data_IF_443981635749
#
_entry.id   IF_443981635749
#
_cell.length_a   1.000
_cell.length_b   1.000
_cell.length_c   1.000
_cell.angle_alpha   90.00
_cell.angle_beta   90.00
_cell.angle_gamma   90.00
#
_symmetry.space_group_name_H-M   'P 1'
#
loop_
_entity.id
_entity.type
_entity.pdbx_description
1 polymer ?
#
# COMPACT_ATOMS: atom_id res chain seq x y z
N UNK A 1 -2.19 -4.62 -17.32
CA UNK A 1 -1.28 -5.03 -16.59
C UNK A 1 0.21 -5.23 -16.93
N UNK A 2 0.75 -4.88 -15.73
CA UNK A 2 2.55 -5.12 -16.23
C UNK A 2 2.92 -6.50 -16.56
N UNK A 3 3.28 -6.28 -17.27
CA UNK A 3 4.11 -8.05 -17.77
C UNK A 3 5.52 -7.86 -16.97
N UNK A 4 5.57 -7.35 -15.95
CA UNK A 4 6.99 -7.21 -14.95
C UNK A 4 6.87 -8.19 -14.14
N UNK A 5 7.97 -9.31 -13.86
CA UNK A 5 8.18 -10.28 -13.25
C UNK A 5 9.46 -10.35 -12.74
N UNK A 6 9.58 -10.60 -11.61
CA UNK A 6 11.65 -11.67 -11.06
C UNK A 6 11.57 -12.77 -11.52
N UNK A 7 12.77 -13.17 -12.06
CA UNK A 7 12.67 -14.51 -11.96
C UNK A 7 13.61 -14.61 -10.51
N UNK A 8 13.38 -15.79 -9.72
CA UNK A 8 14.27 -16.40 -8.92
C UNK A 8 14.91 -17.91 -9.60
N UNK A 9 15.65 -18.18 -9.36
CA UNK A 9 16.73 -19.40 -9.84
C UNK A 9 17.32 -20.54 -8.28
N UNK A 10 17.15 -21.82 -8.42
CA UNK A 10 17.62 -22.09 -7.24
C UNK A 10 18.80 -22.48 -7.97
N UNK A 11 20.08 -22.41 -7.68
CA UNK A 11 21.31 -22.43 -8.08
C UNK A 11 21.54 -24.01 -8.31
N UNK A 12 20.55 -24.98 -7.01
CA UNK A 12 21.41 -26.19 -6.70
C UNK A 12 20.20 -27.42 -7.96
N UNK A 13 18.77 -26.94 -8.10
CA UNK A 13 18.02 -27.52 -8.79
C UNK A 13 18.09 -27.38 -10.36
N UNK A 14 18.02 -25.64 -10.23
CA UNK A 14 18.18 -24.95 -11.73
C UNK A 14 17.18 -24.81 -12.70
N UNK A 15 15.60 -24.92 -11.22
CA UNK A 15 14.52 -24.53 -10.95
C UNK A 15 14.25 -23.35 -11.60
N UNK A 16 13.91 -22.48 -12.21
CA UNK A 16 13.15 -21.13 -12.19
C UNK A 16 11.94 -20.81 -12.03
N UNK A 17 11.49 -19.73 -11.08
CA UNK A 17 10.03 -19.20 -10.84
C UNK A 17 10.08 -17.97 -11.34
N UNK A 18 9.08 -18.01 -12.00
CA UNK A 18 8.39 -15.98 -12.09
C UNK A 18 7.77 -15.50 -11.09
N UNK A 19 7.99 -14.50 -10.75
CA UNK A 19 7.27 -13.86 -9.79
C UNK A 19 6.64 -12.37 -9.88
N UNK A 20 4.98 -12.35 -10.24
CA UNK A 20 4.86 -10.76 -11.16
C UNK A 20 5.03 -9.83 -9.88
N UNK A 21 5.32 -9.00 -10.33
CA UNK A 21 5.66 -7.31 -9.74
C UNK A 21 4.30 -6.68 -9.78
N UNK A 22 4.05 -6.24 -9.02
CA UNK A 22 3.05 -5.20 -8.45
C UNK A 22 3.73 -3.67 -8.34
N UNK A 23 3.54 -2.76 -9.31
CA UNK A 23 3.45 -1.23 -9.33
C UNK A 23 2.67 -0.02 -7.93
N UNK A 24 2.54 0.25 -7.20
CA UNK A 24 1.74 0.79 -6.64
C UNK A 24 2.22 2.28 -7.35
N UNK A 25 0.67 3.10 -6.66
CA UNK A 25 0.83 4.55 -7.42
C UNK A 25 2.22 5.39 -6.69
N UNK A 26 2.52 4.97 -5.71
CA UNK A 26 3.43 5.45 -4.86
C UNK A 26 4.02 4.71 -4.28
N UNK A 27 5.68 4.55 -4.08
CA UNK A 27 6.39 3.81 -3.45
C UNK A 27 6.85 2.69 -4.34
N UNK A 28 8.40 2.05 -3.84
CA UNK A 28 8.71 1.04 -4.66
C UNK A 28 7.89 -0.08 -5.07
N UNK A 29 7.97 -0.79 -6.16
CA UNK A 29 7.30 -1.99 -6.59
C UNK A 29 7.42 -3.61 -5.36
N UNK A 30 6.48 -4.10 -5.76
CA UNK A 30 6.82 -5.49 -4.81
C UNK A 30 6.28 -7.02 -5.75
N UNK A 31 7.34 -7.58 -5.39
CA UNK A 31 7.24 -8.77 -5.55
C UNK A 31 6.07 -9.53 -5.15
N UNK A 32 5.46 -10.51 -5.78
CA UNK A 32 4.52 -10.95 -5.95
C UNK A 32 4.92 -12.64 -5.33
N UNK A 33 5.14 -13.06 -3.87
CA UNK A 33 6.06 -14.08 -3.95
C UNK A 33 4.90 -15.53 -3.64
N UNK A 34 3.54 -15.47 -3.48
CA UNK A 34 2.22 -16.53 -3.04
C UNK A 34 2.70 -17.66 -3.38
N UNK A 35 3.27 -17.33 -5.17
CA UNK A 35 3.62 -19.51 -5.83
C UNK A 35 4.87 -19.46 -5.34
N UNK A 36 5.69 -18.76 -4.20
CA UNK A 36 6.90 -19.38 -4.73
C UNK A 36 6.90 -20.90 -3.61
N UNK A 37 6.37 -21.27 -2.67
CA UNK A 37 6.64 -22.77 -1.85
C UNK A 37 5.93 -23.56 -2.83
N UNK A 38 4.59 -23.31 -3.72
CA UNK A 38 4.29 -24.15 -4.66
C UNK A 38 5.74 -24.24 -6.08
N UNK A 39 6.07 -23.46 -6.37
CA UNK A 39 7.14 -23.45 -7.30
C UNK A 39 8.58 -23.76 -6.92
N UNK A 40 8.78 -23.76 -5.62
CA UNK A 40 10.48 -23.88 -5.48
C UNK A 40 10.29 -24.58 -3.68
N UNK A 41 9.49 -24.86 -3.34
CA UNK A 41 9.38 -25.56 -2.14
C UNK A 41 9.97 -24.40 -0.97
N UNK A 42 10.16 -23.27 -1.11
CA UNK A 42 10.98 -22.71 -0.31
C UNK A 42 10.20 -21.39 0.48
N UNK A 43 10.15 -20.90 1.60
CA UNK A 43 9.40 -20.01 2.07
C UNK A 43 10.52 -18.82 2.28
N UNK A 44 10.03 -17.37 2.34
CA UNK A 44 11.18 -16.12 2.83
C UNK A 44 11.02 -16.46 3.96
N UNK A 45 12.31 -15.46 4.58
CA UNK A 45 12.51 -15.15 5.69
C UNK A 45 12.59 -13.71 6.27
N UNK A 46 11.84 -13.00 6.68
CA UNK A 46 11.93 -11.30 6.91
C UNK A 46 11.33 -11.13 7.77
N UNK A 47 11.95 -11.32 9.03
CA UNK A 47 11.48 -10.85 10.41
C UNK A 47 11.40 -9.70 10.94
N UNK A 48 10.17 -8.76 10.84
CA UNK A 48 9.84 -7.36 10.97
C UNK A 48 9.43 -6.77 9.87
N UNK A 49 9.08 -7.41 8.84
CA UNK A 49 8.90 -7.09 7.28
C UNK A 49 9.72 -5.79 7.23
N UNK A 50 10.61 -5.93 7.04
CA UNK A 50 12.04 -5.17 6.73
C UNK A 50 11.63 -4.94 5.24
N UNK A 51 11.58 -5.84 4.43
CA UNK A 51 11.05 -5.93 3.01
C UNK A 51 10.15 -6.36 2.39
N UNK A 52 9.26 -6.88 2.87
CA UNK A 52 8.38 -7.47 2.80
C UNK A 52 6.87 -6.73 2.83
N UNK A 53 5.92 -6.15 1.98
CA UNK A 53 4.79 -5.66 1.87
C UNK A 53 3.78 -6.49 2.22
N UNK A 54 2.82 -6.32 3.71
CA UNK A 54 2.14 -7.58 3.93
C UNK A 54 0.38 -6.99 3.16
N UNK A 55 0.15 -6.57 2.56
CA UNK A 55 -1.27 -5.56 2.17
C UNK A 55 -1.25 -4.42 1.15
N UNK A 56 -2.16 -4.88 0.65
CA UNK A 56 -2.41 -3.65 -0.74
C UNK A 56 -3.38 -2.32 0.04
N UNK A 57 -3.24 -1.15 0.21
CA UNK A 57 -3.36 -0.32 0.39
C UNK A 57 -3.98 1.00 -0.17
N UNK A 58 -5.00 1.68 -0.70
CA UNK A 58 -5.40 2.51 -1.35
C UNK A 58 -5.72 3.93 -0.39
N UNK A 59 -5.51 4.03 1.20
CA UNK A 59 -5.89 4.59 2.34
C UNK A 59 -4.56 5.44 2.69
N UNK A 60 -3.38 4.87 3.26
CA UNK A 60 -2.78 5.80 3.69
C UNK A 60 -0.84 5.25 2.52
N UNK A 61 0.03 6.49 2.45
CA UNK A 61 1.65 6.22 1.82
C UNK A 61 1.79 6.58 3.68
N UNK A 62 3.01 5.79 3.51
CA UNK A 62 3.82 5.87 4.44
C UNK A 62 5.36 5.66 3.72
N UNK A 63 6.27 7.12 3.85
CA UNK A 63 7.62 6.75 3.49
C UNK A 63 8.14 7.17 4.42
N UNK A 64 8.78 6.86 5.35
CA UNK A 64 9.72 7.17 6.78
C UNK A 64 11.02 7.88 6.64
N UNK A 65 11.44 7.45 5.41
CA UNK A 65 12.94 7.89 5.40
C UNK A 65 12.93 9.27 4.62
N UNK A 66 11.81 9.83 4.15
CA UNK A 66 11.80 11.03 3.64
C UNK A 66 10.22 11.67 4.46
N UNK A 67 10.02 11.18 5.87
CA UNK A 67 9.16 11.69 6.31
C UNK A 67 7.63 11.99 5.57
N UNK A 68 7.47 11.21 4.63
CA UNK A 68 6.07 11.61 4.10
C UNK A 68 4.67 10.98 4.58
N UNK A 69 3.71 11.33 4.45
CA UNK A 69 2.67 10.26 5.32
C UNK A 69 1.33 10.96 4.32
N UNK A 70 0.97 10.37 3.71
CA UNK A 70 -0.83 10.64 2.85
C UNK A 70 -1.41 9.69 3.21
N UNK A 71 -2.96 10.83 2.87
CA UNK A 71 -3.99 9.63 3.41
C UNK A 71 -5.03 10.37 2.54
N UNK A 72 -5.38 9.18 1.36
CA UNK A 72 -5.73 9.29 0.44
C UNK A 72 -5.12 10.14 -0.47
N UNK A 73 -3.82 10.10 -0.62
CA UNK A 73 -3.31 11.33 -1.53
C UNK A 73 -3.14 12.30 -0.93
N UNK A 74 -3.48 13.13 0.18
CA UNK A 74 -3.36 14.44 1.05
C UNK A 74 -2.11 14.16 1.76
N UNK A 75 -1.32 15.37 1.69
CA UNK A 75 -0.34 15.17 2.61
C UNK A 75 -0.92 15.28 4.42
N UNK A 76 -0.38 14.93 5.05
CA UNK A 76 -0.89 15.26 6.72
C UNK A 76 -0.66 16.65 7.15
N UNK A 77 0.38 17.33 6.35
CA UNK A 77 0.44 18.28 6.73
C UNK A 77 -0.33 19.80 6.85
N UNK A 78 -1.23 19.22 5.52
CA UNK A 78 -2.10 19.78 5.17
C UNK A 78 -3.51 19.83 5.79
N UNK A 79 -3.86 18.03 5.93
CA UNK A 79 -4.66 17.92 7.19
C UNK A 79 -4.60 18.28 8.29
N UNK A 80 -3.89 18.25 9.24
CA UNK A 80 -3.67 18.20 10.39
C UNK A 80 -3.91 19.56 10.79
N UNK A 81 -3.77 20.99 10.57
CA UNK A 81 -4.31 22.30 10.65
C UNK A 81 -5.21 22.64 9.90
N UNK A 82 -5.85 21.66 9.51
CA UNK A 82 -6.86 22.55 8.37
C UNK A 82 -8.25 21.60 8.52
N UNK A 83 -7.99 20.46 8.86
CA UNK A 83 -8.99 19.36 8.62
C UNK A 83 -9.67 19.10 9.97
N UNK A 84 -11.01 18.63 10.17
CA UNK A 84 -11.36 17.98 11.70
C UNK A 84 -10.82 16.61 11.90
N UNK A 85 -11.86 16.49 12.75
CA UNK A 85 -11.65 14.96 12.74
C UNK A 85 -12.49 14.39 11.95
N UNK A 86 -13.76 14.30 11.78
CA UNK A 86 -14.67 13.94 10.87
C UNK A 86 -14.57 14.24 9.64
N UNK A 87 -14.16 15.59 8.57
CA UNK A 87 -13.73 15.81 7.54
C UNK A 87 -12.19 14.64 7.11
N UNK A 88 -11.45 14.44 8.28
CA UNK A 88 -10.28 13.46 8.07
C UNK A 88 -11.02 11.55 7.97
N UNK A 89 -12.09 11.68 8.70
CA UNK A 89 -13.08 10.75 8.45
C UNK A 89 -13.55 10.15 7.41
N UNK A 90 -14.38 11.32 6.68
CA UNK A 90 -15.17 11.37 5.62
C UNK A 90 -13.94 10.96 4.50
N UNK A 91 -12.92 11.93 3.84
CA UNK A 91 -11.68 11.67 3.33
C UNK A 91 -11.31 9.49 3.41
N UNK A 92 -11.22 9.49 4.38
CA UNK A 92 -10.73 7.80 4.52
C UNK A 92 -11.67 7.13 4.34
N UNK A 93 -13.14 7.04 4.41
CA UNK A 93 -14.07 6.22 4.26
C UNK A 93 -14.50 6.56 2.64
N UNK A 94 -14.70 7.84 2.26
CA UNK A 94 -15.08 8.00 0.97
C UNK A 94 -14.00 8.57 -0.41
N UNK A 95 -12.77 8.67 0.06
CA UNK A 95 -11.65 8.64 -0.99
C UNK A 95 -11.45 10.62 -1.45
N UNK A 96 -12.96 11.14 -0.95
CA UNK A 96 -12.54 12.37 -1.29
C UNK A 96 -12.67 13.20 0.24
N UNK A 97 -11.90 14.17 0.05
CA UNK A 97 -12.68 15.76 1.17
C UNK A 97 -13.81 15.99 0.88
N UNK A 98 -14.99 16.32 2.07
CA UNK A 98 -16.17 16.42 1.48
C UNK A 98 -16.20 17.99 0.97
N UNK A 99 -17.48 18.45 0.81
CA UNK A 99 -17.87 19.54 0.67
C UNK A 99 -18.65 19.76 1.97
N UNK A 100 -18.78 21.26 2.12
CA UNK A 100 -19.60 21.55 3.33
C UNK A 100 -20.74 20.82 3.18
N UNK A 101 -21.56 21.05 1.74
CA UNK A 101 -23.29 19.67 2.60
C UNK A 101 -22.59 18.49 2.50
N UNK A 102 -21.88 17.74 1.89
CA UNK A 102 -21.61 16.54 2.87
C UNK A 102 -21.03 15.92 4.23
N UNK A 103 -20.06 17.07 4.34
CA UNK A 103 -19.79 17.21 6.13
C UNK A 103 -21.01 17.39 7.23
N UNK A 104 -21.93 17.94 6.70
CA UNK A 104 -23.13 18.54 7.59
C UNK A 104 -24.27 17.34 7.42
N UNK A 105 -24.50 16.93 6.20
CA UNK A 105 -25.13 15.75 6.12
C UNK A 105 -24.38 13.97 6.64
N UNK A 106 -22.96 13.79 6.69
CA UNK A 106 -22.82 13.17 7.32
C UNK A 106 -22.16 13.34 8.85
N UNK A 107 -21.80 14.84 9.54
CA UNK A 107 -22.13 14.87 10.93
C UNK A 107 -23.86 14.57 11.47
N UNK A 108 -24.61 15.06 10.64
CA UNK A 108 -25.69 14.33 11.31
C UNK A 108 -26.07 13.17 10.93
N UNK A 109 -25.11 12.08 10.81
CA UNK A 109 -25.37 10.72 10.53
C UNK A 109 -24.39 9.93 11.88
N UNK A 110 -24.12 11.32 12.48
CA UNK A 110 -22.84 10.35 13.62
C UNK A 110 -23.82 11.24 14.71
#
# INVERSE_FOLDING_TARGET
>A
MSDKHFELKNADSGQTAELPVHDGTLGPSVVDIRTLYRDQQAFTFDPGFVATASCKSAITFIDGENGVLLYRGYPIEQLAPRSSFLEVSYLLLKGELPTAAELEEFTGMI
#
